data_IF_900712321834
#
_entry.id   IF_900712321834
#
_cell.length_a   1.000
_cell.length_b   1.000
_cell.length_c   1.000
_cell.angle_alpha   90.00
_cell.angle_beta   90.00
_cell.angle_gamma   90.00
#
_symmetry.space_group_name_H-M   'P 1'
#
loop_
_entity.id
_entity.type
_entity.pdbx_description
1 polymer ?
#
# COMPACT_ATOMS: atom_id res chain seq x y z
N UNK A 1 -8.92 -5.10 -1.33
CA UNK A 1 -8.16 -5.24 -2.82
C UNK A 1 -8.53 -5.85 -3.97
N UNK A 2 -8.25 -4.86 -5.07
CA UNK A 2 -8.80 -5.48 -5.85
C UNK A 2 -7.62 -6.00 -6.97
N UNK A 3 -7.58 -7.38 -7.65
CA UNK A 3 -6.22 -7.86 -8.58
C UNK A 3 -5.59 -6.23 -9.34
N UNK A 4 -4.90 -6.19 -9.44
CA UNK A 4 -4.20 -4.90 -10.62
C UNK A 4 -2.73 -5.58 -10.54
N UNK A 5 -2.33 -6.08 -11.92
CA UNK A 5 -0.89 -5.94 -12.26
C UNK A 5 0.13 -4.96 -11.79
N UNK A 6 1.42 -4.88 -11.30
CA UNK A 6 2.44 -3.69 -11.12
C UNK A 6 2.72 -3.00 -11.93
N UNK A 7 2.25 -3.25 -13.52
CA UNK A 7 2.28 -2.27 -14.62
C UNK A 7 0.99 -1.11 -14.64
N UNK A 8 0.08 -1.64 -14.11
CA UNK A 8 -1.44 -0.97 -13.95
C UNK A 8 -1.20 0.17 -13.22
N UNK A 9 -0.59 -0.06 -11.87
CA UNK A 9 -0.63 0.86 -10.66
C UNK A 9 0.26 2.27 -11.09
N UNK A 10 0.15 3.26 -10.55
CA UNK A 10 0.78 4.88 -10.34
C UNK A 10 0.95 5.22 -9.27
N UNK A 11 2.18 6.26 -9.47
CA UNK A 11 2.27 7.38 -8.15
C UNK A 11 0.66 7.77 -7.73
N UNK A 12 0.77 7.85 -6.38
CA UNK A 12 -0.67 8.01 -5.59
C UNK A 12 -1.48 6.44 -5.22
N UNK A 13 -1.17 5.32 -6.09
CA UNK A 13 -1.76 4.58 -5.67
C UNK A 13 -1.20 3.65 -4.42
N UNK A 14 -2.26 3.01 -3.25
CA UNK A 14 -1.84 2.14 -2.30
C UNK A 14 -1.82 0.63 -3.27
N UNK A 15 -0.54 0.19 -2.96
CA UNK A 15 -0.20 -1.20 -3.35
C UNK A 15 0.16 -2.39 -1.88
N UNK A 16 -0.08 -3.80 -2.38
CA UNK A 16 0.17 -4.59 -1.37
C UNK A 16 1.26 -5.50 -1.86
N UNK A 17 2.60 -5.75 -1.14
CA UNK A 17 3.60 -6.33 -1.73
C UNK A 17 4.41 -7.40 -0.49
N UNK A 18 4.75 -8.20 -1.08
CA UNK A 18 5.96 -9.06 -0.11
C UNK A 18 7.03 -8.03 1.00
N UNK A 19 7.17 -8.21 1.77
CA UNK A 19 8.39 -7.39 2.66
C UNK A 19 8.93 -8.42 3.80
N UNK A 20 10.17 -8.96 3.38
CA UNK A 20 10.38 -10.30 4.31
C UNK A 20 9.47 -10.97 4.07
N UNK A 21 8.87 -11.72 5.24
CA UNK A 21 8.40 -13.17 5.62
C UNK A 21 6.63 -12.14 5.66
N UNK A 22 6.28 -10.63 5.46
CA UNK A 22 5.26 -10.25 5.54
C UNK A 22 4.55 -9.75 4.47
N UNK A 23 3.50 -9.30 4.33
CA UNK A 23 2.86 -8.71 3.33
C UNK A 23 2.25 -7.11 3.89
N UNK A 24 3.21 -5.99 3.53
CA UNK A 24 2.59 -4.38 3.50
C UNK A 24 1.89 -3.88 2.82
N UNK A 25 1.42 -2.85 3.17
CA UNK A 25 0.30 -2.37 2.31
C UNK A 25 0.63 -0.46 2.39
N UNK A 26 1.41 -0.18 1.36
CA UNK A 26 1.81 1.20 1.45
C UNK A 26 1.44 2.19 0.03
N UNK A 27 1.50 3.22 0.05
CA UNK A 27 1.21 4.37 -0.88
C UNK A 27 2.52 4.37 -1.84
N UNK A 28 2.32 4.55 -3.25
CA UNK A 28 3.51 4.68 -4.24
C UNK A 28 3.32 6.16 -3.84
N UNK A 29 4.93 6.77 -3.60
CA UNK A 29 5.24 8.20 -4.07
C UNK A 29 6.20 8.89 -4.41
N UNK A 30 6.65 7.72 -5.65
CA UNK A 30 7.41 8.14 -6.44
C UNK A 30 7.74 6.78 -7.65
N UNK A 31 8.23 6.67 -8.59
CA UNK A 31 8.25 5.24 -9.44
C UNK A 31 9.70 6.12 -10.11
N UNK A 32 10.80 4.49 -10.39
CA UNK A 32 12.06 4.79 -11.35
C UNK A 32 12.10 3.85 -12.17
N UNK A 33 12.64 3.63 -13.13
CA UNK A 33 13.02 2.66 -14.61
C UNK A 33 14.41 2.75 -14.10
N UNK A 34 15.24 0.93 -13.96
CA UNK A 34 15.92 1.03 -13.77
C UNK A 34 16.43 -0.36 -14.43
N UNK A 35 17.83 -0.28 -15.33
CA UNK A 35 18.00 -1.53 -16.54
C UNK A 35 16.62 -1.95 -17.07
N UNK A 36 15.82 -1.17 -17.41
CA UNK A 36 14.40 -1.19 -18.17
C UNK A 36 13.15 -1.75 -17.10
N UNK A 37 13.89 -2.31 -16.36
CA UNK A 37 12.68 -2.49 -15.05
C UNK A 37 11.79 -1.37 -14.11
N UNK A 38 10.80 -1.20 -14.39
CA UNK A 38 9.68 -0.44 -13.57
C UNK A 38 9.85 -0.82 -12.02
N UNK A 39 10.10 0.27 -10.87
CA UNK A 39 10.63 0.10 -9.64
C UNK A 39 9.08 1.50 -8.83
N UNK A 40 8.89 1.00 -7.90
CA UNK A 40 7.94 1.97 -7.23
C UNK A 40 8.98 2.35 -5.69
N UNK A 41 9.05 3.56 -5.32
CA UNK A 41 9.23 4.22 -4.01
C UNK A 41 7.83 3.97 -3.65
N UNK A 42 8.08 3.24 -1.96
CA UNK A 42 6.81 3.17 -1.73
C UNK A 42 6.53 3.83 -0.14
N UNK A 43 5.97 4.44 0.74
CA UNK A 43 5.28 5.61 1.55
C UNK A 43 4.59 4.52 2.72
N UNK A 44 4.16 4.19 4.18
CA UNK A 44 3.17 4.28 4.64
C UNK A 44 2.83 5.53 5.02
N UNK A 45 1.23 5.74 5.01
CA UNK A 45 0.37 7.09 4.93
C UNK A 45 0.86 7.65 6.29
N UNK A 46 1.20 6.41 7.35
CA UNK A 46 1.80 7.12 9.22
C UNK A 46 2.86 7.57 8.69
N UNK A 47 3.09 7.32 7.99
CA UNK A 47 5.32 7.83 8.38
C UNK A 47 5.23 8.79 7.59
N UNK A 48 6.78 9.20 8.57
CA UNK A 48 7.50 10.43 8.06
C UNK A 48 8.45 10.28 6.59
N UNK A 49 8.70 8.95 6.77
CA UNK A 49 9.80 9.03 5.77
C UNK A 49 9.35 7.63 4.60
N UNK A 50 10.21 8.22 3.52
CA UNK A 50 10.14 6.83 2.74
C UNK A 50 10.84 5.54 2.97
N UNK A 51 10.08 4.30 2.21
CA UNK A 51 10.77 2.95 2.06
C UNK A 51 12.28 3.58 1.70
N UNK A 52 13.39 2.56 2.08
CA UNK A 52 14.17 3.43 1.30
C UNK A 52 14.57 2.08 0.23
N UNK A 53 14.00 0.44 0.41
CA UNK A 53 13.99 -0.34 -0.62
C UNK A 53 13.05 -0.44 -1.41
N UNK A 54 13.16 -0.06 -2.61
CA UNK A 54 12.12 -0.03 -3.90
C UNK A 54 11.72 -1.39 -4.10
N UNK A 55 10.32 -1.25 -4.65
CA UNK A 55 9.37 -1.98 -4.83
C UNK A 55 9.55 -2.50 -6.56
N UNK A 56 10.01 -3.19 -6.74
CA UNK A 56 9.94 -3.84 -8.34
C UNK A 56 8.09 -4.25 -8.67
N UNK A 57 7.84 -3.74 -9.85
CA UNK A 57 6.60 -3.82 -10.59
C UNK A 57 5.87 -5.13 -10.27
N UNK A 58 6.94 -5.82 -10.58
CA UNK A 58 6.58 -7.45 -10.74
C UNK A 58 6.15 -7.87 -9.17
N UNK A 59 6.66 -7.45 -8.35
CA UNK A 59 6.47 -7.74 -6.55
C UNK A 59 5.04 -7.39 -6.26
N UNK A 60 4.37 -6.50 -6.91
CA UNK A 60 3.16 -5.77 -6.44
C UNK A 60 2.26 -6.92 -7.02
N UNK A 61 1.57 -7.36 -5.75
CA UNK A 61 0.56 -8.61 -5.38
C UNK A 61 -0.84 -7.98 -5.37
N UNK A 62 -1.84 -6.61 -5.57
CA UNK A 62 -2.92 -5.80 -5.96
C UNK A 62 -3.03 -4.58 -5.81
N UNK A 63 -3.99 -3.48 -6.13
CA UNK A 63 -4.05 -2.20 -5.79
C UNK A 63 -5.38 -2.35 -5.12
N UNK A 64 -5.08 -1.38 -3.65
CA UNK A 64 -6.14 -1.27 -2.96
C UNK A 64 -6.88 -0.30 -3.39
N UNK A 65 -8.14 -0.42 -4.20
CA UNK A 65 -9.01 0.21 -4.64
C UNK A 65 -10.14 0.72 -3.90
N UNK A 66 -10.39 0.00 -2.79
CA UNK A 66 -11.52 -0.01 -1.77
C UNK A 66 -10.79 -0.05 -0.22
N UNK A 67 -10.76 0.74 0.56
CA UNK A 67 -10.70 0.36 1.93
C UNK A 67 -12.07 0.76 2.68
N UNK A 68 -12.47 -0.67 2.72
CA UNK A 68 -14.15 -0.93 3.73
C UNK A 68 -13.42 -0.21 5.08
N UNK A 69 -13.94 0.80 5.47
CA UNK A 69 -13.89 1.31 6.72
C UNK A 69 -14.65 0.14 7.87
N UNK A 70 -14.00 -0.54 8.28
CA UNK A 70 -15.07 -1.42 9.01
C UNK A 70 -13.98 -2.20 10.56
N UNK A 71 -13.11 -1.70 10.63
CA UNK A 71 -11.96 -2.01 11.71
C UNK A 71 -11.77 -1.25 12.61
N UNK A 72 -12.42 -0.16 12.60
CA UNK A 72 -11.98 0.86 13.44
C UNK A 72 -13.24 2.12 14.11
N UNK A 73 -14.22 1.78 13.16
CA UNK A 73 -15.62 2.32 13.34
C UNK A 73 -16.79 1.31 14.44
N UNK A 74 -16.25 0.31 14.59
CA UNK A 74 -17.40 -0.50 15.52
C UNK A 74 -17.15 -0.11 16.66
N UNK A 75 -16.32 0.22 17.31
CA UNK A 75 -15.95 -0.25 18.67
C UNK A 75 -16.16 1.26 19.47
N UNK A 76 -16.81 2.36 18.98
CA UNK A 76 -17.39 3.63 20.11
C UNK A 76 -18.78 4.05 19.96
N UNK A 77 -19.23 3.02 20.65
CA UNK A 77 -20.94 3.41 21.78
C UNK A 77 -21.01 1.94 22.57
N UNK A 78 -20.00 2.39 23.74
CA UNK A 78 -20.38 1.99 25.10
C UNK A 78 -20.32 3.16 25.70
N UNK A 79 -20.59 4.41 26.15
CA UNK A 79 -20.57 5.23 26.74
C UNK A 79 -22.10 5.62 27.40
N UNK A 80 -22.25 5.04 28.35
CA UNK A 80 -22.99 5.03 29.74
C UNK A 80 -24.92 5.14 29.08
N UNK A 81 -24.89 3.99 29.66
CA UNK A 81 -26.55 4.37 29.49
C UNK A 81 -26.45 4.66 31.37
N UNK A 82 -27.05 5.16 31.54
CA UNK A 82 -27.30 6.00 33.00
C UNK A 82 -28.41 5.07 33.71
#
# INVERSE_FOLDING_TARGET
IKRATGDEVQVGDVIMFPLNNMKVTHRIVDETVEEGKKKYITQGDGNLERDTDPVPAQAVQGKVVTVIPKAGLLTIQIRNFS
#
